data_IF_195271730157
#
_entry.id   IF_195271730157
#
_cell.length_a   1.000
_cell.length_b   1.000
_cell.length_c   1.000
_cell.angle_alpha   90.00
_cell.angle_beta   90.00
_cell.angle_gamma   90.00
#
_symmetry.space_group_name_H-M   'P 1'
#
loop_
_entity.id
_entity.type
_entity.pdbx_description
1 polymer ?
#
# COMPACT_ATOMS: atom_id res chain seq x y z
N UNK A 1 12.37 11.56 -6.32
CA UNK A 1 11.64 10.76 -5.90
C UNK A 1 10.98 11.15 -4.37
N UNK A 2 9.78 11.79 -4.79
CA UNK A 2 8.70 12.16 -3.52
C UNK A 2 8.35 11.26 -2.20
N UNK A 3 7.92 11.94 -1.12
CA UNK A 3 7.49 10.92 -0.31
C UNK A 3 6.24 10.14 -0.72
N UNK A 4 5.44 10.92 -1.24
CA UNK A 4 4.22 10.22 -2.32
C UNK A 4 4.50 8.82 -3.31
N UNK A 5 5.73 9.49 -3.71
CA UNK A 5 6.26 8.53 -4.77
C UNK A 5 6.81 6.73 -4.10
N UNK A 6 7.35 7.36 -2.77
CA UNK A 6 7.77 5.84 -2.33
C UNK A 6 6.38 5.06 -1.23
N UNK A 7 5.37 5.99 -1.25
CA UNK A 7 4.38 5.46 -0.84
C UNK A 7 3.85 4.56 -1.50
N UNK A 8 3.40 5.33 -2.81
CA UNK A 8 3.44 4.09 -3.76
C UNK A 8 4.08 3.15 -4.46
N UNK A 9 4.86 3.44 -4.36
CA UNK A 9 5.85 2.26 -4.71
C UNK A 9 6.12 0.88 -3.43
N UNK A 10 6.08 1.67 -2.34
CA UNK A 10 5.82 0.40 -1.37
C UNK A 10 4.73 -0.36 -1.63
N UNK A 11 3.32 0.67 -1.73
CA UNK A 11 1.91 -0.13 -2.26
C UNK A 11 1.67 -1.35 -3.34
N UNK A 12 3.13 -0.77 -4.57
CA UNK A 12 2.77 -1.52 -5.32
C UNK A 12 3.92 -2.86 -4.95
N UNK A 13 5.13 -2.78 -4.08
CA UNK A 13 5.21 -3.90 -4.08
C UNK A 13 5.01 -4.83 -3.26
N UNK A 14 4.00 -4.30 -1.76
CA UNK A 14 3.02 -5.24 -0.97
C UNK A 14 2.34 -5.87 -2.06
N UNK A 15 1.21 -5.40 -2.84
CA UNK A 15 0.85 -5.83 -3.63
C UNK A 15 1.60 -7.23 -4.66
N UNK A 16 2.30 -6.34 -5.24
CA UNK A 16 3.12 -8.00 -6.06
C UNK A 16 3.43 -9.06 -4.79
N UNK A 17 3.92 -8.70 -3.87
CA UNK A 17 4.13 -9.40 -2.80
C UNK A 17 3.01 -10.64 -2.39
N UNK A 18 1.72 -9.73 -1.90
CA UNK A 18 0.33 -10.79 -1.90
C UNK A 18 0.85 -11.37 -2.75
N UNK A 19 0.70 -11.05 -4.48
CA UNK A 19 0.36 -11.45 -5.35
C UNK A 19 1.24 -13.26 -5.64
N UNK A 20 2.81 -12.79 -5.65
CA UNK A 20 3.33 -13.99 -5.72
C UNK A 20 2.68 -14.79 -4.22
N UNK A 21 2.23 -14.71 -2.80
CA UNK A 21 2.22 -15.31 -2.24
C UNK A 21 0.66 -16.22 -2.44
N UNK A 22 -0.21 -16.00 -3.17
CA UNK A 22 -1.23 -16.22 -3.38
C UNK A 22 -1.19 -17.12 -4.14
N UNK A 23 -0.46 -17.05 -5.40
CA UNK A 23 0.08 -18.05 -6.45
C UNK A 23 0.89 -19.13 -5.48
N UNK A 24 1.67 -18.57 -4.81
CA UNK A 24 2.63 -19.76 -3.60
C UNK A 24 1.52 -20.73 -2.61
N UNK A 25 0.33 -20.10 -2.41
CA UNK A 25 -0.74 -21.36 -1.75
C UNK A 25 -1.24 -22.76 -2.10
N UNK A 26 -1.19 -22.20 -3.42
CA UNK A 26 -1.35 -23.82 -4.48
C UNK A 26 -0.57 -25.00 -3.52
N UNK A 27 1.26 -24.83 -2.75
CA UNK A 27 1.58 -25.64 -2.51
C UNK A 27 1.07 -26.39 -1.34
N UNK A 28 -0.15 -25.94 -0.98
CA UNK A 28 -0.70 -26.46 -0.02
C UNK A 28 -0.13 -26.53 1.64
N UNK A 29 0.70 -26.06 1.68
CA UNK A 29 1.67 -25.97 3.02
C UNK A 29 1.21 -24.39 4.20
N UNK A 30 1.55 -25.38 5.50
CA UNK A 30 1.30 -24.38 6.95
C UNK A 30 2.29 -22.89 5.81
N UNK A 31 3.45 -22.95 5.91
CA UNK A 31 4.42 -22.47 5.53
C UNK A 31 3.81 -21.20 4.27
N UNK A 32 3.05 -21.91 3.49
CA UNK A 32 2.33 -20.82 1.98
C UNK A 32 1.44 -20.11 2.83
N UNK A 33 0.48 -20.63 3.63
CA UNK A 33 -0.58 -19.75 4.54
C UNK A 33 -0.34 -18.65 5.57
N UNK A 34 1.27 -19.15 6.43
CA UNK A 34 1.77 -18.27 7.06
C UNK A 34 2.18 -16.85 5.87
N UNK A 35 2.92 -17.18 4.96
CA UNK A 35 3.55 -16.11 4.36
C UNK A 35 2.21 -15.18 3.45
N UNK A 36 1.48 -16.33 2.86
CA UNK A 36 -0.14 -15.67 2.21
C UNK A 36 -0.92 -14.62 3.67
N UNK A 37 -0.98 -14.87 4.45
CA UNK A 37 -1.42 -13.92 5.95
C UNK A 37 -0.45 -12.93 6.03
N UNK A 38 0.54 -13.35 6.57
CA UNK A 38 1.61 -12.15 6.25
C UNK A 38 1.52 -10.91 5.47
N UNK A 39 1.63 -11.47 4.36
CA UNK A 39 1.37 -10.68 2.74
C UNK A 39 -0.05 -9.47 2.87
N UNK A 40 -0.81 -9.90 3.23
CA UNK A 40 -2.56 -10.10 3.12
C UNK A 40 -2.23 -8.54 4.17
N UNK A 41 -1.77 -9.38 5.12
CA UNK A 41 -1.75 -8.04 6.31
C UNK A 41 -0.51 -6.63 5.80
N UNK A 42 0.17 -7.01 5.07
CA UNK A 42 1.81 -6.09 4.70
C UNK A 42 1.05 -4.84 3.33
N UNK A 43 -0.05 -5.74 3.05
CA UNK A 43 -0.90 -4.99 1.54
C UNK A 43 -1.64 -3.82 2.40
N UNK A 44 -2.60 -4.12 2.75
CA UNK A 44 -3.65 -3.72 3.73
C UNK A 44 -2.94 -2.69 4.62
N UNK A 45 -1.84 -2.85 5.09
CA UNK A 45 -1.08 -1.24 5.83
C UNK A 45 -0.58 -0.75 4.88
N UNK A 46 -0.08 -1.04 3.72
CA UNK A 46 0.37 -0.08 2.81
C UNK A 46 -0.92 0.42 1.72
N UNK A 47 -1.71 0.13 2.03
CA UNK A 47 -3.09 0.60 1.03
C UNK A 47 -4.14 1.96 1.87
N UNK A 48 -3.63 1.68 3.33
CA UNK A 48 -4.05 2.53 4.18
C UNK A 48 -3.19 3.65 4.47
N UNK A 49 -2.15 3.36 4.40
CA UNK A 49 -0.76 4.49 3.82
C UNK A 49 -0.93 5.51 2.81
N UNK A 50 -0.90 4.77 1.75
CA UNK A 50 -1.04 5.53 0.43
C UNK A 50 -2.62 6.28 0.53
N UNK A 51 -3.53 5.74 0.83
CA UNK A 51 -5.23 6.39 0.75
C UNK A 51 -5.00 7.18 1.84
N UNK A 52 -4.16 7.56 3.08
CA UNK A 52 -4.07 8.56 3.78
C UNK A 52 -3.14 9.72 3.39
N UNK A 53 -2.01 9.24 2.90
CA UNK A 53 -1.03 10.27 2.07
C UNK A 53 -2.11 11.10 0.71
N UNK A 54 -2.94 10.45 -0.09
CA UNK A 54 -3.78 11.08 -1.30
C UNK A 54 -4.83 11.78 -0.64
N UNK A 55 -5.43 11.69 0.70
CA UNK A 55 -6.22 12.37 1.50
C UNK A 55 -5.50 14.14 2.12
N UNK A 56 -4.01 13.79 2.53
CA UNK A 56 -3.38 14.66 2.86
C UNK A 56 -3.07 15.86 1.57
N UNK A 57 -2.71 14.87 1.02
CA UNK A 57 -2.25 15.85 -0.51
C UNK A 57 -3.43 16.58 -0.76
N UNK A 58 -4.49 16.05 -0.91
CA UNK A 58 -5.35 16.56 -1.57
C UNK A 58 -6.08 17.91 -0.59
N UNK A 59 -5.76 17.31 0.76
CA UNK A 59 -6.20 18.96 1.66
C UNK A 59 -5.32 19.85 1.66
N UNK A 60 -3.90 19.73 1.20
CA UNK A 60 -2.61 20.59 1.18
C UNK A 60 -3.28 21.41 0.04
N UNK A 61 -3.47 21.21 -1.39
CA UNK A 61 -3.46 21.42 -2.41
C UNK A 61 -5.11 22.05 -1.85
N UNK A 62 -6.10 22.19 -1.54
CA UNK A 62 -7.24 22.76 -0.93
C UNK A 62 -7.25 24.17 -0.23
N UNK A 63 -6.34 23.83 1.00
CA UNK A 63 -5.68 24.68 1.73
C UNK A 63 -4.30 26.03 0.49
N UNK A 64 -4.15 26.10 0.21
CA UNK A 64 -3.27 26.34 -0.60
C UNK A 64 -4.08 27.46 -1.21
N UNK A 65 -5.79 26.73 -2.41
CA UNK A 65 -6.50 27.79 -2.88
C UNK A 65 -7.24 28.91 -1.88
N UNK A 66 -7.13 28.27 -0.74
CA UNK A 66 -8.35 29.19 -0.14
C UNK A 66 -7.11 30.23 0.21
N UNK A 67 -5.98 30.20 0.81
CA UNK A 67 -4.87 31.49 0.71
C UNK A 67 -4.75 32.18 0.15
N UNK A 68 -5.15 32.05 -1.57
CA UNK A 68 -4.56 32.74 -2.67
C UNK A 68 -5.68 33.78 -2.92
N UNK A 69 -6.55 33.85 -1.80
CA UNK A 69 -8.08 34.73 -2.69
C UNK A 69 -7.95 35.98 -1.24
#
# INVERSE_FOLDING_TARGET
>A
MTYGDRVEQQREEARRELAAAEQGLAAGTEAARVRYARALHEADIAEVRAQRHARERLRHQHSWRLAAG
#
